data_IF_035320964957
#
_entry.id   IF_035320964957
#
_cell.length_a   1.000
_cell.length_b   1.000
_cell.length_c   1.000
_cell.angle_alpha   90.00
_cell.angle_beta   90.00
_cell.angle_gamma   90.00
#
_symmetry.space_group_name_H-M   'P 1'
#
loop_
_entity.id
_entity.type
_entity.pdbx_description
1 polymer ?
#
# COMPACT_ATOMS: atom_id res chain seq x y z
N UNK A 1 46.54 -48.98 -40.19
CA UNK A 1 44.89 -48.66 -39.12
C UNK A 1 45.82 -48.27 -37.64
N UNK A 2 44.75 -46.95 -37.67
CA UNK A 2 44.31 -46.40 -36.36
C UNK A 2 45.38 -46.55 -34.95
N UNK A 3 45.65 -44.81 -34.45
CA UNK A 3 45.32 -44.45 -33.31
C UNK A 3 46.28 -43.03 -32.96
N UNK A 4 45.38 -42.03 -33.75
CA UNK A 4 44.47 -41.28 -32.93
C UNK A 4 44.69 -40.53 -31.71
N UNK A 5 45.56 -39.25 -31.71
CA UNK A 5 46.10 -38.48 -30.94
C UNK A 5 45.07 -38.18 -29.37
N UNK A 6 45.51 -37.91 -27.99
CA UNK A 6 44.91 -37.40 -27.24
C UNK A 6 43.92 -36.21 -27.48
N UNK A 7 42.85 -36.33 -27.29
CA UNK A 7 41.65 -35.14 -27.36
C UNK A 7 41.80 -34.60 -26.08
N UNK A 8 42.15 -32.98 -25.83
CA UNK A 8 42.36 -32.51 -24.64
C UNK A 8 40.73 -32.01 -24.60
N UNK A 9 39.87 -32.66 -23.22
CA UNK A 9 38.70 -32.41 -23.05
C UNK A 9 38.79 -30.92 -22.64
N UNK A 10 37.80 -29.54 -23.15
CA UNK A 10 37.54 -28.55 -22.43
C UNK A 10 37.49 -29.09 -21.09
N UNK A 11 37.20 -28.17 -20.31
CA UNK A 11 36.91 -28.42 -18.66
C UNK A 11 35.73 -28.17 -18.60
N UNK A 12 35.07 -29.21 -17.85
CA UNK A 12 33.72 -29.34 -17.36
C UNK A 12 32.83 -28.15 -17.12
N UNK A 13 32.09 -27.38 -17.01
CA UNK A 13 30.98 -25.87 -16.91
C UNK A 13 30.88 -26.90 -15.39
N UNK A 14 31.59 -26.73 -14.46
CA UNK A 14 30.31 -26.67 -12.51
C UNK A 14 29.35 -25.81 -13.25
N UNK A 15 27.71 -26.42 -13.37
CA UNK A 15 26.71 -26.16 -12.91
C UNK A 15 26.90 -25.88 -11.67
N UNK A 16 27.07 -24.66 -11.26
CA UNK A 16 26.89 -24.33 -9.79
C UNK A 16 25.66 -24.64 -9.71
N UNK A 17 25.41 -25.38 -8.46
CA UNK A 17 24.17 -25.95 -7.48
C UNK A 17 23.56 -24.92 -7.41
N UNK A 18 21.77 -25.07 -7.09
CA UNK A 18 20.84 -24.47 -7.06
C UNK A 18 21.17 -23.20 -5.60
N UNK A 19 21.53 -23.92 -4.71
CA UNK A 19 21.70 -23.20 -3.34
C UNK A 19 23.27 -22.48 -3.26
N UNK A 20 24.20 -22.86 -4.27
CA UNK A 20 25.36 -21.95 -4.21
C UNK A 20 24.52 -20.41 -4.96
N UNK A 21 23.78 -20.50 -6.12
CA UNK A 21 23.18 -19.38 -6.47
C UNK A 21 22.55 -18.81 -5.48
N UNK A 22 22.01 -19.31 -4.62
CA UNK A 22 21.09 -18.55 -4.24
C UNK A 22 22.02 -18.07 -2.75
N UNK A 23 22.75 -18.55 -1.65
CA UNK A 23 23.96 -18.05 -1.37
C UNK A 23 25.14 -17.13 -1.93
N UNK A 24 24.93 -17.00 -3.68
CA UNK A 24 25.71 -15.70 -3.67
C UNK A 24 24.79 -14.80 -3.96
N UNK A 25 23.08 -14.78 -4.25
CA UNK A 25 22.04 -13.70 -4.01
C UNK A 25 22.16 -13.45 -2.71
N UNK A 26 22.07 -14.56 -1.59
CA UNK A 26 21.57 -13.66 -0.41
C UNK A 26 22.80 -12.75 0.04
N UNK A 27 24.08 -13.17 0.23
CA UNK A 27 25.28 -12.28 0.24
C UNK A 27 25.04 -10.92 -0.57
N UNK A 28 24.96 -11.03 -1.64
CA UNK A 28 24.44 -9.83 -3.08
C UNK A 28 23.62 -8.86 -1.99
N UNK A 29 22.14 -9.52 -1.85
CA UNK A 29 21.02 -8.64 -1.33
C UNK A 29 21.87 -7.84 0.22
N UNK A 30 22.25 -8.39 1.15
CA UNK A 30 23.09 -7.85 2.51
C UNK A 30 24.16 -7.20 2.38
N UNK A 31 24.77 -6.99 1.43
CA UNK A 31 26.06 -6.39 1.01
C UNK A 31 25.27 -4.91 0.57
N UNK A 32 24.25 -4.90 -0.60
CA UNK A 32 23.36 -4.19 -0.99
C UNK A 32 22.33 -3.08 -0.23
N UNK A 33 21.97 -3.99 1.20
CA UNK A 33 21.03 -3.30 2.35
C UNK A 33 22.24 -2.43 2.76
N UNK A 34 23.35 -2.97 3.38
CA UNK A 34 24.59 -2.56 4.08
C UNK A 34 25.20 -1.18 3.49
N UNK A 35 25.55 -0.77 1.97
CA UNK A 35 25.67 0.11 0.89
C UNK A 35 24.48 0.90 1.42
N UNK A 36 22.85 0.44 0.90
CA UNK A 36 22.37 1.95 1.67
C UNK A 36 22.31 2.61 2.70
N UNK A 37 22.90 1.79 3.84
CA UNK A 37 22.65 2.16 5.39
C UNK A 37 24.09 2.92 5.16
N UNK A 38 25.26 2.96 4.78
CA UNK A 38 26.52 3.43 4.78
C UNK A 38 25.87 4.59 3.99
N UNK A 39 25.28 4.69 2.60
CA UNK A 39 24.85 6.00 2.25
C UNK A 39 24.11 6.37 3.11
N UNK A 40 23.12 6.21 3.72
CA UNK A 40 22.04 7.22 4.86
C UNK A 40 23.28 7.97 5.42
N UNK A 41 23.90 7.30 6.10
CA UNK A 41 24.70 7.66 7.00
C UNK A 41 25.35 8.89 6.63
N UNK A 42 26.13 8.60 5.32
CA UNK A 42 27.14 9.45 5.07
C UNK A 42 26.34 11.31 4.74
N UNK A 43 24.72 10.75 4.10
CA UNK A 43 23.96 12.29 3.86
C UNK A 43 23.53 12.89 5.40
N UNK A 44 23.45 11.96 5.89
CA UNK A 44 23.16 12.61 7.14
C UNK A 44 23.99 13.27 7.72
N UNK A 45 25.60 12.73 7.76
CA UNK A 45 26.15 13.67 8.49
C UNK A 45 26.80 14.53 7.07
N UNK A 46 26.58 14.61 5.51
CA UNK A 46 26.86 16.01 5.44
C UNK A 46 25.38 17.22 5.39
N UNK A 47 24.39 16.42 6.17
CA UNK A 47 23.46 17.29 6.16
C UNK A 47 22.63 17.61 4.73
N UNK A 48 22.16 16.47 3.89
CA UNK A 48 22.18 16.52 2.60
C UNK A 48 20.67 16.45 2.51
N UNK A 49 20.44 16.03 0.99
CA UNK A 49 18.74 16.07 0.92
C UNK A 49 17.78 15.78 1.76
N UNK A 50 17.48 16.20 2.31
CA UNK A 50 15.82 15.22 3.40
C UNK A 50 15.19 14.39 2.35
N UNK A 51 14.83 15.07 0.63
CA UNK A 51 14.46 14.66 -0.16
C UNK A 51 14.73 12.82 -0.47
N UNK A 52 16.16 13.23 -0.84
CA UNK A 52 16.69 11.57 -0.50
C UNK A 52 16.87 10.94 0.26
N UNK A 53 16.87 11.46 1.44
CA UNK A 53 17.45 10.67 2.88
C UNK A 53 15.92 10.12 3.19
N UNK A 54 14.87 10.37 2.92
CA UNK A 54 13.02 9.73 2.69
C UNK A 54 12.98 8.90 1.79
N UNK A 55 14.10 8.60 0.83
CA UNK A 55 13.77 7.74 -0.39
C UNK A 55 14.67 6.46 -0.51
N UNK A 56 16.03 6.71 1.08
CA UNK A 56 16.81 5.53 0.90
C UNK A 56 16.39 4.44 1.68
N UNK A 57 16.24 4.38 2.83
CA UNK A 57 15.59 3.33 3.90
C UNK A 57 14.62 3.07 2.99
N UNK A 58 13.52 2.46 2.14
CA UNK A 58 12.86 1.82 1.67
C UNK A 58 13.45 0.69 1.08
N UNK A 59 14.34 1.50 -0.14
CA UNK A 59 15.52 0.32 -0.68
C UNK A 59 16.38 -0.60 -0.27
N UNK A 60 16.85 -0.09 1.02
CA UNK A 60 17.67 -0.58 2.14
C UNK A 60 16.45 -1.72 2.61
N UNK A 61 15.67 -1.21 3.20
CA UNK A 61 14.72 -2.71 3.49
C UNK A 61 13.88 -3.39 2.73
N UNK A 62 14.18 -2.81 0.98
CA UNK A 62 13.53 -3.89 0.41
C UNK A 62 14.77 -4.58 -0.53
N UNK A 63 15.69 -4.09 0.00
CA UNK A 63 17.01 -5.24 -0.02
C UNK A 63 17.47 -6.29 1.25
N UNK A 64 16.85 -5.96 1.95
CA UNK A 64 17.06 -6.95 3.40
C UNK A 64 15.61 -7.90 3.45
N UNK A 65 14.84 -7.74 2.72
CA UNK A 65 13.71 -8.52 2.56
C UNK A 65 14.07 -9.49 1.15
N UNK A 66 14.69 -9.32 0.43
CA UNK A 66 15.40 -9.82 -0.84
C UNK A 66 16.74 -10.99 -0.19
N UNK A 67 17.24 -10.50 0.89
CA UNK A 67 18.10 -11.42 1.28
C UNK A 67 17.25 -12.52 2.43
N UNK A 68 16.46 -12.08 3.27
CA UNK A 68 15.20 -12.71 4.44
C UNK A 68 15.13 -14.19 3.57
N UNK A 69 14.13 -13.98 2.12
CA UNK A 69 13.64 -14.76 1.83
C UNK A 69 14.72 -15.81 1.08
N UNK A 70 15.89 -15.77 0.39
CA UNK A 70 16.67 -16.18 0.39
C UNK A 70 17.44 -17.14 1.39
N UNK A 71 17.23 -16.31 2.82
CA UNK A 71 17.45 -17.23 3.81
C UNK A 71 16.54 -18.19 4.20
N UNK A 72 15.81 -17.93 4.34
CA UNK A 72 14.23 -19.02 4.54
C UNK A 72 14.47 -20.14 3.37
N UNK A 73 14.70 -19.64 2.06
CA UNK A 73 14.92 -21.08 1.21
C UNK A 73 15.66 -21.51 1.86
N UNK A 74 16.90 -20.99 2.08
CA UNK A 74 18.58 -22.01 1.95
C UNK A 74 17.96 -22.68 3.76
N UNK A 75 17.26 -22.02 4.45
CA UNK A 75 17.73 -22.74 5.99
C UNK A 75 17.44 -24.46 6.12
N UNK A 76 16.46 -25.11 4.86
CA UNK A 76 16.28 -25.88 5.13
C UNK A 76 17.45 -27.17 4.06
N UNK A 77 18.30 -26.17 3.68
CA UNK A 77 19.70 -27.08 3.37
C UNK A 77 20.95 -26.88 4.89
N UNK A 78 20.71 -26.12 5.49
CA UNK A 78 21.50 -26.24 6.44
C UNK A 78 21.42 -26.89 8.08
N UNK A 79 23.01 -26.82 8.02
CA UNK A 79 22.38 -27.33 9.84
C UNK A 79 22.07 -26.75 10.58
N UNK A 80 21.86 -26.92 11.91
CA UNK A 80 20.88 -26.12 13.41
C UNK A 80 22.55 -25.23 13.69
N UNK A 81 23.54 -25.44 13.30
CA UNK A 81 24.26 -24.60 13.87
C UNK A 81 24.50 -23.49 12.94
N UNK A 82 25.22 -24.06 11.85
CA UNK A 82 25.13 -23.11 10.45
C UNK A 82 23.85 -22.18 10.48
N UNK A 83 22.37 -22.77 11.07
CA UNK A 83 21.26 -21.79 10.88
C UNK A 83 21.50 -20.91 11.88
N UNK A 84 21.37 -20.86 13.24
CA UNK A 84 21.94 -20.27 14.01
C UNK A 84 22.73 -19.25 13.37
N UNK A 85 23.35 -19.84 13.54
CA UNK A 85 25.03 -18.37 12.71
C UNK A 85 24.28 -17.74 11.48
N UNK A 86 23.42 -18.47 10.58
CA UNK A 86 22.71 -17.30 9.75
C UNK A 86 21.87 -16.36 10.06
N UNK A 87 20.79 -16.84 11.17
CA UNK A 87 19.58 -15.90 11.59
C UNK A 87 20.79 -14.90 12.42
N UNK A 88 21.50 -15.15 13.44
CA UNK A 88 22.79 -14.12 14.64
C UNK A 88 23.37 -12.86 13.12
N UNK A 89 23.57 -13.61 11.62
CA UNK A 89 23.57 -12.20 11.13
C UNK A 89 22.72 -11.72 10.19
N UNK A 90 21.26 -12.42 9.83
CA UNK A 90 19.93 -11.48 9.56
C UNK A 90 19.68 -10.30 10.94
N UNK A 91 20.18 -11.33 11.91
CA UNK A 91 19.24 -9.81 13.09
C UNK A 91 20.45 -8.85 13.39
N UNK A 92 21.41 -9.38 12.99
CA UNK A 92 22.77 -7.95 12.72
C UNK A 92 22.30 -6.56 11.76
N UNK A 93 21.76 -7.66 10.51
CA UNK A 93 21.89 -6.60 9.40
C UNK A 93 19.78 -5.58 10.13
N UNK A 94 18.98 -6.39 10.63
CA UNK A 94 18.09 -5.80 10.84
C UNK A 94 18.02 -4.54 11.94
N UNK A 95 19.12 -5.17 12.83
CA UNK A 95 19.10 -3.95 13.87
C UNK A 95 19.55 -2.75 13.32
N UNK A 96 20.87 -2.68 12.58
CA UNK A 96 21.54 -2.18 11.37
C UNK A 96 20.59 -1.05 11.20
N UNK A 97 19.44 -1.83 10.22
CA UNK A 97 18.11 -1.34 9.17
C UNK A 97 17.84 -0.14 9.87
N UNK A 98 17.05 -0.88 11.62
CA UNK A 98 16.23 0.08 12.21
C UNK A 98 17.25 1.37 12.60
N UNK A 99 18.10 1.14 13.71
CA UNK A 99 19.40 2.30 13.86
C UNK A 99 19.54 3.02 12.65
N UNK A 100 19.72 3.35 11.45
CA UNK A 100 19.68 3.80 10.39
C UNK A 100 18.11 4.51 10.13
N UNK A 101 16.63 3.50 10.33
CA UNK A 101 15.77 4.64 10.08
C UNK A 101 15.45 5.65 11.16
N UNK A 102 15.59 4.87 12.69
CA UNK A 102 15.46 6.12 13.47
C UNK A 102 16.46 7.50 13.06
N UNK A 103 17.72 6.73 12.77
CA UNK A 103 18.07 8.44 12.50
C UNK A 103 18.39 9.23 11.40
N UNK A 104 17.18 8.53 10.42
CA UNK A 104 16.58 9.07 9.63
C UNK A 104 15.48 9.93 9.78
N UNK A 105 14.59 9.62 10.98
CA UNK A 105 13.07 9.50 11.31
C UNK A 105 13.61 10.70 12.11
N UNK A 106 14.58 10.78 12.94
CA UNK A 106 15.22 11.88 13.83
C UNK A 106 15.77 13.21 13.39
N UNK A 107 16.63 12.55 11.71
CA UNK A 107 16.99 14.01 11.09
C UNK A 107 15.85 14.67 10.06
N UNK A 108 14.54 13.75 9.79
CA UNK A 108 13.46 14.34 9.45
C UNK A 108 12.20 14.94 9.95
N UNK A 109 12.58 15.16 11.60
CA UNK A 109 11.81 15.77 12.49
C UNK A 109 12.34 17.25 12.27
N UNK A 110 11.37 18.32 12.42
CA UNK A 110 11.87 19.34 12.62
C UNK A 110 11.09 19.71 14.04
N UNK A 111 12.01 20.59 15.00
CA UNK A 111 11.60 21.28 16.02
C UNK A 111 10.68 22.38 15.57
N UNK A 112 9.38 22.12 15.61
CA UNK A 112 8.38 22.78 15.07
C UNK A 112 8.26 23.80 16.54
N UNK A 113 8.96 24.66 16.88
CA UNK A 113 8.82 25.36 18.21
C UNK A 113 10.19 26.37 18.31
N UNK A 114 10.83 26.79 17.37
CA UNK A 114 11.73 27.83 17.13
C UNK A 114 11.34 28.71 15.99
N UNK A 115 10.37 28.63 15.29
CA UNK A 115 10.06 29.67 14.26
C UNK A 115 8.66 30.86 14.17
N UNK A 116 8.69 30.38 15.86
CA UNK A 116 7.30 31.30 16.54
C UNK A 116 7.45 32.08 17.78
N UNK A 117 8.77 32.31 17.96
CA UNK A 117 9.59 33.89 18.83
C UNK A 117 9.22 35.10 18.47
N UNK A 118 9.66 35.52 17.05
CA UNK A 118 10.25 36.10 16.52
C UNK A 118 9.55 37.21 15.84
N UNK A 119 7.99 36.91 15.54
CA UNK A 119 7.04 37.23 14.95
C UNK A 119 6.30 37.62 15.89
N UNK A 120 6.13 39.03 17.14
CA UNK A 120 5.37 39.59 17.51
C UNK A 120 5.42 40.82 18.24
N UNK A 121 6.77 41.85 17.75
CA UNK A 121 6.69 42.95 17.74
C UNK A 121 6.64 43.30 16.18
N UNK A 122 6.34 44.75 16.06
CA UNK A 122 5.61 45.30 14.52
C UNK A 122 4.38 44.22 14.25
N UNK A 123 3.35 44.38 13.67
CA UNK A 123 3.16 45.79 13.18
C UNK A 123 1.25 46.47 14.56
N UNK A 124 1.98 47.65 14.74
CA UNK A 124 0.61 48.05 15.25
C UNK A 124 0.18 49.31 14.97
N UNK A 125 -0.58 50.55 14.44
CA UNK A 125 -0.86 51.96 14.04
C UNK A 125 -0.59 52.02 12.57
N UNK A 126 -1.53 52.02 11.85
CA UNK A 126 -2.63 52.88 10.73
C UNK A 126 -3.83 52.78 10.80
N UNK A 127 -4.42 53.72 10.44
CA UNK A 127 -6.10 53.61 11.12
C UNK A 127 -6.58 54.71 9.21
N UNK A 128 -7.69 54.07 9.22
CA UNK A 128 -8.76 55.01 8.14
C UNK A 128 -8.65 55.61 6.81
N UNK A 129 -9.42 55.55 6.52
CA UNK A 129 -9.61 56.47 4.91
C UNK A 129 -9.49 56.13 3.61
N UNK A 130 -9.86 55.73 2.32
CA UNK A 130 -11.43 56.49 1.85
C UNK A 130 -11.79 56.63 0.41
N UNK A 131 -12.51 55.57 0.07
CA UNK A 131 -13.66 55.85 -1.01
C UNK A 131 -13.18 56.55 -2.36
N UNK A 132 -14.01 55.97 -3.34
CA UNK A 132 -14.46 56.77 -5.04
C UNK A 132 -12.88 56.07 -5.95
N UNK A 133 -12.82 56.40 -7.52
CA UNK A 133 -14.17 55.56 -7.84
C UNK A 133 -14.11 56.49 -9.43
N UNK A 134 -14.22 55.87 -10.45
CA UNK A 134 -14.65 56.21 -11.96
C UNK A 134 -13.74 57.04 -13.27
N UNK A 135 -13.44 55.96 -13.92
CA UNK A 135 -13.50 55.58 -15.51
C UNK A 135 -12.24 57.20 -16.03
N UNK A 136 -11.27 56.51 -16.57
CA UNK A 136 -11.14 57.21 -18.38
C UNK A 136 -10.98 56.22 -19.18
N UNK A 137 -11.62 56.11 -20.39
CA UNK A 137 -11.04 54.86 -21.58
C UNK A 137 -10.71 56.13 -22.60
N UNK A 138 -9.56 55.51 -23.39
CA UNK A 138 -9.70 56.24 -25.07
C UNK A 138 -8.80 56.06 -25.79
N UNK A 139 -9.15 54.47 -27.09
CA UNK A 139 -8.95 54.01 -27.84
C UNK A 139 -7.58 53.69 -28.22
N UNK A 140 -7.11 53.08 -29.31
CA UNK A 140 -7.67 52.67 -30.41
C UNK A 140 -7.61 51.54 -31.62
N UNK A 141 -8.10 51.46 -32.78
CA UNK A 141 -7.51 50.45 -33.96
C UNK A 141 -7.40 49.08 -33.41
N UNK A 142 -8.81 48.25 -33.56
CA UNK A 142 -8.87 47.52 -34.78
C UNK A 142 -7.45 46.80 -35.89
N UNK A 143 -8.01 45.62 -36.34
CA UNK A 143 -9.59 45.16 -37.05
C UNK A 143 -9.35 43.65 -37.29
N UNK A 144 -10.71 42.83 -36.83
CA UNK A 144 -11.35 42.71 -38.19
C UNK A 144 -10.63 41.12 -38.52
N UNK A 145 -11.41 39.21 -38.38
CA UNK A 145 -12.31 39.21 -38.68
C UNK A 145 -12.29 37.47 -39.00
N UNK A 146 -13.61 36.56 -39.02
CA UNK A 146 -14.97 36.56 -38.64
C UNK A 146 -15.11 35.28 -37.49
N UNK A 147 -15.60 34.17 -37.10
CA UNK A 147 -17.22 33.79 -37.37
C UNK A 147 -17.07 33.00 -38.91
N UNK A 148 -18.22 32.38 -39.01
CA UNK A 148 -19.22 31.23 -37.83
C UNK A 148 -19.13 30.22 -38.43
N UNK A 149 -19.31 29.22 -37.50
CA UNK A 149 -20.88 28.69 -37.13
C UNK A 149 -20.93 27.23 -37.71
N UNK A 150 -21.66 26.34 -36.99
CA UNK A 150 -23.08 25.08 -37.16
C UNK A 150 -22.23 23.93 -37.88
N UNK A 151 -23.50 22.90 -37.77
CA UNK A 151 -24.07 21.78 -37.63
C UNK A 151 -23.35 20.71 -38.70
N UNK A 152 -23.32 18.88 -38.56
CA UNK A 152 -23.72 18.44 -39.60
C UNK A 152 -23.35 16.81 -39.19
N UNK A 153 -24.73 16.05 -38.96
CA UNK A 153 -24.78 14.54 -38.63
C UNK A 153 -23.73 13.61 -39.08
N UNK A 154 -24.09 12.69 -38.99
CA UNK A 154 -23.97 11.08 -38.87
C UNK A 154 -23.08 10.39 -40.37
N UNK A 155 -22.68 9.76 -40.31
CA UNK A 155 -22.99 8.48 -40.54
C UNK A 155 -22.45 7.06 -40.13
N UNK A 156 -22.65 5.81 -40.14
CA UNK A 156 -22.53 4.21 -39.91
C UNK A 156 -21.56 3.71 -40.79
N UNK A 157 -21.15 2.90 -40.62
CA UNK A 157 -21.77 1.61 -41.17
C UNK A 157 -21.31 0.14 -39.47
N UNK A 158 -22.94 -0.62 -39.35
CA UNK A 158 -22.80 -1.76 -39.19
C UNK A 158 -22.81 -2.30 -40.08
N UNK A 159 -22.76 -4.37 -40.19
CA UNK A 159 -22.70 -5.40 -39.56
C UNK A 159 -21.95 -6.13 -40.07
N UNK A 160 -21.47 -7.50 -39.35
CA UNK A 160 -21.88 -8.65 -38.91
C UNK A 160 -22.47 -9.71 -38.35
N UNK A 161 -22.64 -10.40 -38.12
CA UNK A 161 -22.93 -11.44 -37.25
C UNK A 161 -22.55 -13.08 -37.87
N UNK A 162 -22.31 -14.26 -37.30
CA UNK A 162 -23.12 -14.87 -36.10
C UNK A 162 -22.36 -15.78 -35.89
N UNK A 163 -23.67 -16.44 -34.12
CA UNK A 163 -23.70 -17.25 -33.94
C UNK A 163 -22.41 -18.77 -33.30
N UNK A 164 -22.11 -19.19 -32.46
CA UNK A 164 -23.22 -20.02 -31.64
C UNK A 164 -23.70 -19.75 -30.10
N UNK A 165 -24.57 -20.08 -30.02
CA UNK A 165 -24.81 -20.18 -28.39
C UNK A 165 -24.64 -21.42 -27.90
N UNK A 166 -23.63 -21.64 -26.53
CA UNK A 166 -23.88 -23.45 -25.81
C UNK A 166 -23.93 -22.59 -24.34
N UNK A 167 -24.49 -23.70 -23.45
CA UNK A 167 -25.26 -23.84 -22.44
C UNK A 167 -24.44 -23.38 -21.00
N UNK A 168 -25.23 -22.25 -20.40
CA UNK A 168 -23.99 -21.64 -19.53
C UNK A 168 -24.53 -22.21 -17.85
N UNK A 169 -23.95 -23.32 -17.77
CA UNK A 169 -24.06 -24.10 -16.53
C UNK A 169 -23.06 -23.35 -15.39
N UNK A 170 -23.50 -23.76 -14.06
CA UNK A 170 -22.99 -22.45 -12.66
C UNK A 170 -21.92 -22.87 -12.89
N UNK A 171 -20.53 -22.21 -13.25
CA UNK A 171 -19.86 -21.72 -12.01
C UNK A 171 -19.28 -20.59 -11.31
N UNK A 172 -19.27 -20.42 -10.19
CA UNK A 172 -18.69 -19.85 -9.15
C UNK A 172 -17.45 -19.93 -9.61
N UNK A 173 -16.50 -18.93 -9.83
CA UNK A 173 -14.90 -18.58 -10.08
C UNK A 173 -14.72 -18.91 -8.39
N UNK A 174 -14.17 -19.85 -8.50
CA UNK A 174 -13.22 -20.50 -7.06
C UNK A 174 -11.91 -20.79 -7.47
N UNK A 175 -11.62 -19.37 -8.20
CA UNK A 175 -9.50 -19.66 -8.62
C UNK A 175 -9.46 -18.15 -7.87
N UNK A 176 -9.41 -18.05 -6.31
CA UNK A 176 -8.88 -17.25 -5.85
C UNK A 176 -7.47 -17.39 -5.91
N UNK A 177 -6.83 -17.19 -7.43
CA UNK A 177 -4.93 -17.21 -6.90
C UNK A 177 -4.41 -16.45 -5.85
N UNK A 178 -3.92 -17.23 -5.22
CA UNK A 178 -3.49 -16.49 -3.72
C UNK A 178 -1.90 -16.30 -3.94
N UNK A 179 -2.16 -15.05 -4.65
CA UNK A 179 -1.59 -13.62 -4.68
C UNK A 179 -1.47 -13.35 -2.42
N UNK A 180 -0.65 -13.40 -1.99
CA UNK A 180 -0.72 -13.24 -0.41
C UNK A 180 -0.62 -11.58 -0.15
N UNK A 181 -1.39 -10.84 -1.02
CA UNK A 181 -1.70 -9.14 -0.74
C UNK A 181 -2.52 -9.05 0.47
N UNK A 182 -3.01 -7.93 1.84
CA UNK A 182 -3.45 -8.55 2.81
C UNK A 182 -4.96 -7.42 1.98
N UNK A 183 -5.49 -7.72 2.47
CA UNK A 183 -7.51 -7.13 2.45
C UNK A 183 -7.17 -5.33 2.35
N UNK A 184 -6.69 -4.70 3.00
CA UNK A 184 -6.32 -3.34 2.98
C UNK A 184 -4.94 -2.80 2.85
N UNK A 185 -4.38 -3.40 1.78
CA UNK A 185 -3.49 -2.55 0.46
C UNK A 185 -3.67 -2.55 -0.16
N UNK A 186 -4.94 -2.17 -0.87
CA UNK A 186 -5.46 -1.62 -1.74
C UNK A 186 -5.98 0.15 -1.08
N UNK A 187 -5.88 0.26 0.18
CA UNK A 187 -5.44 1.96 0.62
C UNK A 187 -3.99 2.36 0.44
N UNK A 188 -3.14 1.67 -0.02
CA UNK A 188 -1.98 1.65 -0.34
C UNK A 188 -1.72 2.37 -1.30
N UNK A 189 -1.93 1.82 -2.51
CA UNK A 189 -2.03 1.46 -3.67
C UNK A 189 -3.06 3.16 -4.49
N UNK A 190 -4.12 3.38 -3.35
CA UNK A 190 -5.40 4.18 -3.46
C UNK A 190 -4.53 5.67 -3.21
N UNK A 191 -3.78 5.57 -1.75
CA UNK A 191 -3.34 6.39 -1.63
C UNK A 191 -1.88 6.89 -2.02
N UNK A 192 -1.10 6.19 -3.10
CA UNK A 192 0.34 6.56 -3.68
C UNK A 192 -0.61 7.13 -4.85
N UNK A 193 -2.15 6.80 -5.66
CA UNK A 193 -2.57 7.51 -6.44
C UNK A 193 -2.60 5.88 -7.88
N UNK A 194 -1.51 4.71 -7.37
CA UNK A 194 -1.80 3.87 -8.18
C UNK A 194 -3.08 3.03 -8.09
N UNK A 195 -4.02 3.16 -7.62
CA UNK A 195 -5.12 2.52 -7.73
C UNK A 195 -6.11 3.58 -8.51
N UNK A 196 -7.05 3.09 -9.83
CA UNK A 196 -7.38 4.12 -10.52
C UNK A 196 -8.88 3.56 -10.55
N UNK A 197 -9.95 4.21 -9.61
CA UNK A 197 -11.20 3.64 -9.60
C UNK A 197 -12.64 4.26 -10.72
N UNK A 198 -11.67 4.53 -11.60
CA UNK A 198 -12.47 5.13 -13.17
C UNK A 198 -12.56 3.56 -14.12
N UNK A 199 -13.34 2.74 -13.94
CA UNK A 199 -14.16 2.43 -14.41
C UNK A 199 -15.03 3.48 -15.67
N UNK A 200 -15.19 3.68 -16.59
CA UNK A 200 -15.79 4.75 -17.13
C UNK A 200 -16.72 5.09 -17.00
N UNK A 201 -17.88 6.43 -17.56
CA UNK A 201 -19.33 6.64 -16.59
C UNK A 201 -20.30 5.84 -18.30
N UNK A 202 -19.85 4.42 -18.24
CA UNK A 202 -20.75 3.78 -19.41
C UNK A 202 -21.82 3.37 -18.51
N UNK A 203 -22.79 3.27 -19.25
CA UNK A 203 -24.35 2.55 -19.09
C UNK A 203 -24.43 1.51 -18.86
N UNK A 204 -23.77 0.97 -17.64
CA UNK A 204 -23.54 -0.34 -17.09
C UNK A 204 -23.07 -0.70 -15.34
N UNK A 205 -22.76 0.43 -14.92
CA UNK A 205 -22.80 0.29 -13.52
C UNK A 205 -23.51 -0.28 -12.66
N UNK A 206 -23.15 -1.92 -11.91
CA UNK A 206 -24.14 -2.52 -11.50
C UNK A 206 -24.65 -1.19 -10.04
N UNK A 207 -26.07 -0.57 -10.08
CA UNK A 207 -26.40 0.02 -9.05
C UNK A 207 -26.30 -1.28 -8.37
N UNK A 208 -26.20 -2.10 -7.14
CA UNK A 208 -26.29 -2.85 -6.11
C UNK A 208 -27.67 -2.11 -5.51
N UNK A 209 -28.79 -2.94 -5.77
CA UNK A 209 -29.83 -2.29 -4.84
C UNK A 209 -29.94 -3.40 -3.65
N UNK A 210 -28.89 -4.00 -3.38
CA UNK A 210 -28.24 -4.85 -1.92
C UNK A 210 -27.57 -3.51 -1.36
N UNK A 211 -28.34 -2.70 -0.37
CA UNK A 211 -28.35 -1.81 0.90
C UNK A 211 -27.88 -3.21 1.70
N UNK A 212 -26.52 -3.76 1.87
CA UNK A 212 -26.13 -4.55 2.70
C UNK A 212 -25.48 -3.44 4.11
N UNK A 213 -26.40 -3.82 4.61
CA UNK A 213 -26.23 -2.84 6.15
C UNK A 213 -24.88 -3.17 6.48
N UNK A 214 -23.75 -2.58 5.92
CA UNK A 214 -22.43 -3.07 6.16
C UNK A 214 -21.82 -2.65 8.05
N UNK A 215 -21.77 -3.72 8.68
CA UNK A 215 -21.55 -3.12 10.14
C UNK A 215 -21.00 -2.39 10.37
N UNK A 216 -21.22 -1.15 11.59
CA UNK A 216 -20.23 -0.34 12.37
C UNK A 216 -18.95 -0.82 13.10
N UNK A 217 -18.24 -0.67 12.37
CA UNK A 217 -16.61 -0.67 12.85
C UNK A 217 -16.60 0.23 13.78
N UNK A 218 -16.04 -0.21 15.23
CA UNK A 218 -15.64 0.23 16.56
C UNK A 218 -14.36 0.10 17.18
N UNK A 219 -13.55 -0.08 15.79
CA UNK A 219 -11.96 0.00 16.46
C UNK A 219 -10.95 -1.52 16.82
N UNK A 220 -12.57 -2.27 16.48
CA UNK A 220 -11.85 -4.05 17.24
C UNK A 220 -10.94 -4.68 15.78
N UNK A 221 -9.16 -4.62 16.49
CA UNK A 221 -8.07 -4.94 15.94
C UNK A 221 -8.75 -6.36 15.02
N UNK A 222 -9.10 -7.07 15.37
CA UNK A 222 -9.82 -8.62 15.17
C UNK A 222 -10.78 -9.19 14.24
N UNK A 223 -11.48 -7.56 13.71
CA UNK A 223 -12.70 -7.56 12.59
C UNK A 223 -11.98 -6.80 11.52
N UNK A 224 -11.03 -6.37 12.06
CA UNK A 224 -10.25 -4.98 10.57
C UNK A 224 -10.47 -5.71 8.92
N UNK A 225 -9.60 -6.82 8.90
CA UNK A 225 -9.62 -7.01 7.61
C UNK A 225 -10.74 -7.55 6.90
N UNK A 226 -11.70 -8.46 7.78
CA UNK A 226 -13.42 -8.63 7.27
C UNK A 226 -14.28 -7.38 6.69
N UNK A 227 -13.96 -6.12 7.53
CA UNK A 227 -14.63 -4.81 7.74
C UNK A 227 -13.94 -4.21 6.42
N UNK A 228 -12.66 -4.51 6.33
CA UNK A 228 -12.17 -3.10 4.65
C UNK A 228 -12.23 -4.00 3.87
N UNK A 229 -12.35 -5.54 3.41
CA UNK A 229 -12.56 -5.80 2.55
C UNK A 229 -13.85 -5.89 2.05
N UNK A 230 -14.69 -6.19 3.25
CA UNK A 230 -16.45 -5.64 2.67
C UNK A 230 -16.45 -4.15 2.20
N UNK A 231 -16.21 -3.29 3.08
CA UNK A 231 -15.54 -1.79 2.74
C UNK A 231 -15.48 -1.47 1.21
N UNK A 232 -14.25 -2.72 0.95
CA UNK A 232 -13.81 -2.11 -0.52
C UNK A 232 -15.29 -2.53 -1.75
N UNK A 233 -15.17 -3.54 -1.97
CA UNK A 233 -16.34 -4.39 -1.88
C UNK A 233 -17.55 -3.52 -2.58
N UNK A 234 -18.19 -3.18 -1.06
CA UNK A 234 -19.79 -2.34 -1.15
C UNK A 234 -18.86 -0.97 -1.54
N UNK A 235 -18.22 -0.70 -1.58
CA UNK A 235 -17.68 0.99 -1.55
C UNK A 235 -16.78 1.32 -2.03
N UNK A 236 -15.61 1.03 -1.98
CA UNK A 236 -14.50 1.39 -2.64
C UNK A 236 -14.60 0.96 -4.11
N UNK A 237 -14.91 -0.11 -4.67
CA UNK A 237 -15.33 -0.72 -5.87
C UNK A 237 -16.29 -0.13 -6.53
N UNK A 238 -16.76 0.69 -6.33
CA UNK A 238 -18.41 1.07 -6.89
C UNK A 238 -18.06 2.32 -7.46
N UNK A 239 -19.38 2.82 -8.01
CA UNK A 239 -19.20 4.03 -9.29
C UNK A 239 -19.63 5.71 -8.29
N UNK A 240 -19.34 5.33 -7.09
CA UNK A 240 -19.84 6.97 -5.84
C UNK A 240 -18.97 7.87 -6.21
N UNK A 241 -19.00 9.09 -5.92
CA UNK A 241 -18.06 9.98 -5.59
C UNK A 241 -16.78 10.02 -4.16
N UNK A 242 -16.19 10.22 -4.46
CA UNK A 242 -14.92 10.05 -3.60
C UNK A 242 -15.69 10.75 -1.83
N UNK A 243 -16.53 11.76 -2.34
CA UNK A 243 -17.44 12.60 -1.19
C UNK A 243 -18.50 11.48 -0.44
N UNK A 244 -19.37 11.00 -2.19
CA UNK A 244 -20.23 9.85 -1.18
C UNK A 244 -19.42 8.65 0.03
N UNK A 245 -18.44 8.12 -0.82
CA UNK A 245 -17.42 6.90 -0.66
C UNK A 245 -17.08 7.47 1.26
N UNK A 246 -16.64 8.66 1.61
CA UNK A 246 -16.14 9.30 2.65
C UNK A 246 -17.52 9.70 3.55
N UNK A 247 -18.41 9.65 3.21
CA UNK A 247 -19.93 10.06 3.87
C UNK A 247 -20.59 8.42 4.46
N UNK A 248 -19.96 7.71 3.43
CA UNK A 248 -20.41 6.12 3.77
C UNK A 248 -19.58 5.58 4.74
N UNK A 249 -18.24 6.02 4.76
CA UNK A 249 -16.95 5.82 5.54
C UNK A 249 -17.52 6.11 7.12
N UNK A 250 -17.78 7.27 7.46
CA UNK A 250 -18.24 8.19 8.40
C UNK A 250 -19.11 7.88 9.21
N UNK A 251 -20.54 7.26 8.34
CA UNK A 251 -21.42 6.54 8.98
C UNK A 251 -20.81 5.36 9.61
N UNK A 252 -20.23 4.35 9.14
CA UNK A 252 -20.10 3.47 9.23
C UNK A 252 -19.20 2.96 10.56
N UNK A 253 -17.98 4.15 10.76
CA UNK A 253 -17.21 4.22 11.98
C UNK A 253 -18.17 4.47 13.42
N UNK A 254 -17.71 4.18 14.06
CA UNK A 254 -17.93 4.36 15.68
C UNK A 254 -16.63 4.80 16.37
N UNK A 255 -16.89 5.66 17.90
CA UNK A 255 -15.87 6.09 18.54
C UNK A 255 -14.90 6.73 17.81
N UNK A 256 -13.92 6.50 18.43
CA UNK A 256 -12.31 7.03 18.38
C UNK A 256 -11.91 6.90 17.01
N UNK A 257 -12.67 5.80 16.57
CA UNK A 257 -12.55 5.77 14.59
C UNK A 257 -12.89 6.53 13.94
N UNK A 258 -14.29 7.08 14.11
CA UNK A 258 -15.20 8.30 13.38
C UNK A 258 -14.55 9.31 13.91
N UNK A 259 -13.89 9.32 15.00
CA UNK A 259 -13.83 10.88 15.54
C UNK A 259 -12.04 11.14 14.61
N UNK A 260 -11.41 10.19 14.37
CA UNK A 260 -10.09 10.22 13.48
C UNK A 260 -10.41 10.69 11.63
N UNK A 261 -11.81 10.50 11.41
CA UNK A 261 -12.05 11.03 10.33
C UNK A 261 -13.01 12.14 10.23
N UNK A 262 -13.26 12.42 11.64
CA UNK A 262 -14.63 14.14 11.80
C UNK A 262 -14.06 15.23 11.04
N UNK A 263 -12.76 15.65 11.45
CA UNK A 263 -12.18 16.96 10.73
C UNK A 263 -11.71 17.24 9.64
N UNK A 264 -11.77 16.17 8.39
CA UNK A 264 -11.54 15.99 7.33
C UNK A 264 -12.80 16.70 6.41
N UNK A 265 -11.85 17.68 4.84
CA UNK A 265 -12.65 17.99 4.22
C UNK A 265 -13.74 16.93 3.29
N UNK A 266 -14.55 17.45 2.06
CA UNK A 266 -14.72 16.09 1.02
C UNK A 266 -13.92 16.29 0.21
N UNK A 267 -14.05 15.55 -0.91
CA UNK A 267 -13.16 15.13 -1.91
C UNK A 267 -12.11 14.01 -1.87
N UNK A 268 -11.49 13.82 -3.00
CA UNK A 268 -10.81 12.66 -3.21
C UNK A 268 -9.52 12.30 -1.91
N UNK A 269 -8.59 13.97 -1.53
CA UNK A 269 -7.66 13.71 -0.85
C UNK A 269 -8.44 13.46 0.47
N UNK A 270 -9.45 13.94 1.04
CA UNK A 270 -10.28 13.55 2.21
C UNK A 270 -10.40 12.14 2.36
N UNK A 271 -10.99 11.34 1.03
CA UNK A 271 -11.23 10.40 1.39
C UNK A 271 -9.67 9.66 1.34
N UNK A 272 -8.87 9.60 0.90
CA UNK A 272 -7.16 8.70 0.86
C UNK A 272 -6.94 9.37 2.41
N UNK A 273 -6.89 10.57 3.34
CA UNK A 273 -6.51 10.88 4.46
C UNK A 273 -6.92 10.12 5.41
N UNK A 274 -8.89 9.89 5.28
CA UNK A 274 -9.81 8.65 6.14
C UNK A 274 -8.89 7.36 6.06
N UNK A 275 -9.33 6.83 4.86
CA UNK A 275 -8.13 5.48 4.69
C UNK A 275 -7.14 5.20 5.18
N UNK A 276 -6.20 6.06 5.04
CA UNK A 276 -4.52 6.11 5.25
C UNK A 276 -4.93 6.21 7.09
N UNK A 277 -5.65 7.05 7.48
CA UNK A 277 -5.54 7.39 9.52
C UNK A 277 -6.12 5.91 9.85
N UNK A 278 -7.22 5.55 9.31
CA UNK A 278 -7.35 4.26 9.57
C UNK A 278 -6.72 3.11 9.63
N UNK A 279 -5.91 2.84 8.42
CA UNK A 279 -5.33 2.09 8.70
C UNK A 279 -3.85 2.05 9.37
N UNK A 280 -3.52 3.29 9.41
CA UNK A 280 -2.49 3.80 10.45
C UNK A 280 -2.47 3.38 11.88
N UNK A 281 -4.01 3.69 12.36
CA UNK A 281 -4.51 3.38 13.97
C UNK A 281 -5.00 1.78 14.44
N UNK A 282 -6.04 1.64 13.04
CA UNK A 282 -6.44 0.03 13.29
C UNK A 282 -5.91 -0.95 12.44
N UNK A 283 -5.39 -0.77 10.93
CA UNK A 283 -4.65 -1.72 10.10
C UNK A 283 -3.14 -2.43 11.07
N UNK A 284 -2.98 -1.96 11.88
CA UNK A 284 -1.79 -2.45 12.55
C UNK A 284 -1.13 -3.99 12.66
N UNK A 285 -0.15 -4.26 12.09
CA UNK A 285 -0.45 -5.94 11.94
C UNK A 285 -0.15 -6.30 13.15
N UNK A 286 0.61 -6.19 14.11
CA UNK A 286 1.22 -6.88 15.18
C UNK A 286 -0.25 -6.66 16.46
N UNK A 287 -1.28 -5.41 16.33
CA UNK A 287 -2.10 -5.02 17.48
C UNK A 287 -3.12 -6.44 16.30
N UNK A 288 -3.46 -6.45 15.62
CA UNK A 288 -4.39 -7.54 14.73
C UNK A 288 -3.86 -8.97 15.19
N UNK A 289 -2.65 -9.55 14.55
CA UNK A 289 -2.33 -10.70 15.29
C UNK A 289 -2.00 -10.87 16.60
N UNK A 290 -1.92 -10.26 17.70
CA UNK A 290 -1.98 -9.71 19.37
C UNK A 290 -3.49 -10.02 19.60
N UNK A 291 -4.63 -9.82 18.68
CA UNK A 291 -5.73 -9.49 19.08
C UNK A 291 -6.22 -10.78 18.80
N UNK A 292 -6.01 -11.57 17.52
CA UNK A 292 -6.45 -13.03 17.02
C UNK A 292 -5.30 -14.18 18.15
N UNK A 293 -4.53 -13.80 18.54
CA UNK A 293 -3.79 -14.64 19.34
C UNK A 293 -4.57 -14.85 20.80
N UNK A 294 -4.74 -14.01 21.26
CA UNK A 294 -5.66 -13.24 22.23
C UNK A 294 -6.94 -14.53 22.76
N UNK A 295 -7.35 -14.48 21.39
CA UNK A 295 -8.48 -14.91 20.85
C UNK A 295 -8.69 -16.50 20.50
N UNK A 296 -7.07 -16.97 20.36
CA UNK A 296 -7.21 -18.18 20.66
C UNK A 296 -6.94 -19.02 22.23
N UNK A 297 -6.09 -18.44 22.91
CA UNK A 297 -6.41 -18.51 23.97
C UNK A 297 -7.27 -18.33 25.18
N UNK A 298 -8.29 -17.66 24.54
CA UNK A 298 -9.92 -17.61 25.02
C UNK A 298 -10.74 -18.78 24.29
N UNK A 299 -10.37 -19.12 23.33
CA UNK A 299 -11.45 -20.27 22.59
C UNK A 299 -10.70 -21.63 23.02
N UNK A 300 -10.97 -22.08 24.31
CA UNK A 300 -10.93 -23.49 24.69
C UNK A 300 -11.27 -24.17 23.32
N UNK A 301 -10.42 -25.33 23.07
CA UNK A 301 -10.73 -26.09 22.11
C UNK A 301 -12.28 -27.76 22.44
N UNK A 302 -12.45 -27.40 23.35
CA UNK A 302 -14.31 -28.03 23.82
C UNK A 302 -14.07 -29.00 24.06
N UNK A 303 -14.88 -29.72 24.18
CA UNK A 303 -14.98 -31.30 24.67
C UNK A 303 -15.81 -32.02 23.31
N UNK A 304 -16.39 -31.35 22.69
CA UNK A 304 -17.18 -32.02 21.24
C UNK A 304 -16.59 -32.05 20.22
N UNK A 305 -16.83 -32.82 19.04
CA UNK A 305 -16.45 -33.15 17.61
C UNK A 305 -16.52 -31.65 17.22
N UNK A 306 -17.78 -31.31 17.43
CA UNK A 306 -18.32 -30.10 16.77
C UNK A 306 -17.79 -28.66 17.58
N UNK A 307 -17.37 -28.55 19.06
CA UNK A 307 -16.39 -27.31 19.46
C UNK A 307 -14.91 -27.58 18.64
N UNK A 308 -14.10 -28.57 18.63
CA UNK A 308 -13.04 -29.42 17.85
C UNK A 308 -13.24 -28.77 17.04
N UNK A 309 -13.77 -28.83 15.95
CA UNK A 309 -13.93 -28.31 14.38
C UNK A 309 -14.24 -27.15 14.47
N UNK A 310 -14.94 -26.65 15.38
CA UNK A 310 -15.50 -24.68 15.19
C UNK A 310 -14.08 -24.00 15.66
N UNK A 311 -13.50 -24.65 16.73
CA UNK A 311 -11.75 -24.46 17.64
C UNK A 311 -10.72 -24.40 16.02
N UNK A 312 -10.95 -25.46 15.20
CA UNK A 312 -10.05 -25.91 14.26
C UNK A 312 -10.21 -24.80 13.00
N UNK A 313 -11.15 -24.52 12.69
CA UNK A 313 -11.60 -23.61 11.25
C UNK A 313 -11.57 -22.57 11.77
N UNK A 314 -11.69 -21.79 13.17
CA UNK A 314 -11.38 -20.40 13.41
C UNK A 314 -9.63 -20.17 13.55
N UNK A 315 -9.18 -21.18 14.16
CA UNK A 315 -7.62 -20.87 14.47
C UNK A 315 -7.27 -21.50 12.63
N UNK A 316 -7.71 -21.93 12.07
CA UNK A 316 -7.40 -21.62 9.88
C UNK A 316 -7.09 -20.54 10.00
N UNK A 317 -8.70 -19.46 9.95
CA UNK A 317 -8.70 -18.71 9.63
C UNK A 317 -7.52 -17.49 9.85
N UNK A 318 -7.62 -17.56 11.62
CA UNK A 318 -6.53 -16.73 12.22
C UNK A 318 -4.92 -16.69 11.79
N UNK A 319 -4.60 -18.10 11.83
CA UNK A 319 -3.07 -18.73 11.10
C UNK A 319 -3.21 -17.62 9.85
N UNK A 320 -4.25 -17.52 9.05
CA UNK A 320 -4.03 -17.42 7.43
C UNK A 320 -3.79 -15.67 7.61
N UNK A 321 -4.08 -14.74 8.55
CA UNK A 321 -4.03 -13.48 9.21
C UNK A 321 -2.40 -13.04 10.15
N UNK A 322 -1.60 -14.17 10.55
CA UNK A 322 -0.96 -13.96 11.36
C UNK A 322 0.63 -14.32 10.23
N UNK A 323 0.82 -15.32 9.34
CA UNK A 323 1.79 -15.15 8.71
C UNK A 323 1.83 -14.08 7.87
#
# INVERSE_FOLDING_TARGET
MDSKSPVKSPSENEVAMPSDISKSRRTHYRRLASLYCKRIEAILAEQGSRRVVKALPRRAQDAFECSEKLNDELTCDLDAEEAEAELGKQLNYLQKLEQTAEAVDTFLWPRAKETLSDVSQLESDNDGSSVSSDDTATQGAKSAHAEALEAGRSETPQLNAENVVALQAGHLPTDATMTGDAPDRWIDECVAGYAVPNVPYGRGCRRSTVRAEMDSYDGTASKWFSWIDLFKALVHDTAMSPGEKLAVLRSSLKGDCRDLVYGLGGGEDAYKEALRSLKVSCGRRYVIRAAHLQALDRLGPGKSPSQLKRFAERARTWILWTA
#
